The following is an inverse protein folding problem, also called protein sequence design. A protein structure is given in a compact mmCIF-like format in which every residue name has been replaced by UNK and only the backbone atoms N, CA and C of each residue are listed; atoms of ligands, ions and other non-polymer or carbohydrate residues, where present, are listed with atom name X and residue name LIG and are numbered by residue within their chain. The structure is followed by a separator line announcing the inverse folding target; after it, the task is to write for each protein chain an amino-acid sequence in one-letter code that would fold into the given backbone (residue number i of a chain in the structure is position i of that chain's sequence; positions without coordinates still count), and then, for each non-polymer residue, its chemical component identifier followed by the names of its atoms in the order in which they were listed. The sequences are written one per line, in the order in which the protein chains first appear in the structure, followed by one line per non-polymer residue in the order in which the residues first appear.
data_IF_536004189439
#
_entry.id   IF_536004189439
#
_cell.length_a   1.000
_cell.length_b   1.000
_cell.length_c   1.000
_cell.angle_alpha   90.00
_cell.angle_beta   90.00
_cell.angle_gamma   90.00
#
_symmetry.space_group_name_H-M   'P 1'
#
loop_
_entity.id
_entity.type
_entity.pdbx_description
1 polymer ?
#
# COMPACT_ATOMS: atom_id res chain seq x y z
N UNK A 1 18.87 12.84 -8.23
CA UNK A 1 19.96 13.74 -7.15
C UNK A 1 18.27 14.86 -6.48
N UNK A 2 18.74 14.53 -4.97
CA UNK A 2 17.42 14.82 -3.99
C UNK A 2 17.02 13.73 -3.45
N UNK A 3 17.27 12.67 -2.69
CA UNK A 3 17.44 13.07 -1.10
C UNK A 3 15.99 13.61 -0.36
N UNK A 4 15.39 12.33 0.22
CA UNK A 4 14.23 12.94 1.01
C UNK A 4 14.62 11.46 2.47
N UNK A 5 15.72 12.06 2.82
CA UNK A 5 15.84 10.64 3.81
C UNK A 5 15.13 11.39 5.13
N UNK A 6 13.60 10.35 5.32
CA UNK A 6 13.02 10.86 6.56
C UNK A 6 13.00 9.29 7.46
N UNK A 7 12.91 9.64 8.35
CA UNK A 7 13.82 8.55 9.52
C UNK A 7 12.57 7.78 10.12
N UNK A 8 12.64 6.31 9.75
CA UNK A 8 11.85 5.96 10.22
C UNK A 8 12.59 5.49 11.74
N UNK A 9 11.25 5.62 12.70
CA UNK A 9 11.92 5.58 14.38
C UNK A 9 10.58 4.51 14.35
N UNK A 10 11.56 3.34 14.53
CA UNK A 10 11.83 1.80 15.64
C UNK A 10 11.12 1.33 14.63
N UNK A 11 11.83 0.00 14.79
CA UNK A 11 11.70 -1.45 14.12
C UNK A 11 11.95 -1.78 13.02
N UNK A 12 12.43 -3.24 12.88
CA UNK A 12 12.95 -3.69 11.89
C UNK A 12 12.02 -4.03 10.78
N UNK A 13 11.96 -3.01 9.97
CA UNK A 13 10.97 -3.30 8.50
C UNK A 13 11.68 -3.35 7.54
N UNK A 14 12.81 -4.08 6.49
CA UNK A 14 12.72 -4.19 5.38
C UNK A 14 11.75 -3.71 4.50
N UNK A 15 12.15 -2.04 3.70
CA UNK A 15 11.04 -1.31 2.93
C UNK A 15 11.56 -2.47 2.00
N UNK A 16 10.33 -2.73 1.28
CA UNK A 16 10.02 -3.16 0.04
C UNK A 16 10.29 -1.61 -1.04
N UNK A 17 11.20 -1.38 -1.05
CA UNK A 17 11.58 -0.23 -2.09
C UNK A 17 12.76 -1.32 -3.22
N UNK A 18 11.87 -1.66 -4.25
CA UNK A 18 12.43 -2.36 -5.51
C UNK A 18 12.70 -3.48 -5.00
N UNK A 19 12.17 -4.83 -5.77
CA UNK A 19 12.61 -5.92 -5.88
C UNK A 19 14.41 -5.46 -6.79
N UNK A 20 15.37 -6.20 -5.95
CA UNK A 20 16.23 -5.87 -6.32
C UNK A 20 16.63 -6.48 -7.46
N UNK A 21 17.10 -5.72 -8.70
CA UNK A 21 17.09 -6.53 -10.13
C UNK A 21 18.06 -7.98 -10.09
N UNK A 22 16.86 -8.72 -10.22
CA UNK A 22 17.32 -10.28 -10.73
C UNK A 22 17.21 -10.18 -12.30
N UNK A 23 15.88 -9.66 -12.64
CA UNK A 23 15.42 -9.03 -14.12
C UNK A 23 14.77 -7.55 -13.76
N UNK A 24 14.74 -6.82 -14.47
CA UNK A 24 14.62 -5.64 -14.95
C UNK A 24 12.62 -5.62 -14.53
N UNK A 25 12.11 -6.23 -13.74
CA UNK A 25 10.89 -6.49 -13.46
C UNK A 25 10.26 -6.29 -12.25
N UNK A 26 9.30 -5.76 -11.60
CA UNK A 26 8.32 -5.95 -10.66
C UNK A 26 7.12 -6.07 -10.52
N UNK A 27 6.68 -6.78 -9.12
CA UNK A 27 5.74 -7.59 -8.51
C UNK A 27 4.11 -6.53 -9.57
N UNK A 28 4.18 -5.28 -8.93
CA UNK A 28 3.28 -4.52 -9.64
C UNK A 28 3.21 -4.48 -11.08
N UNK A 29 4.07 -4.85 -11.97
CA UNK A 29 4.41 -4.95 -13.30
C UNK A 29 4.04 -6.16 -13.60
N UNK A 30 3.62 -6.66 -13.32
CA UNK A 30 3.38 -8.29 -13.61
C UNK A 30 1.94 -8.87 -13.59
N UNK A 31 0.83 -7.41 -11.72
CA UNK A 31 -0.44 -7.68 -12.29
C UNK A 31 -1.02 -7.02 -13.14
N UNK A 32 -2.08 -7.50 -13.44
CA UNK A 32 -3.22 -6.64 -13.93
C UNK A 32 -3.88 -5.95 -13.52
N UNK A 33 -4.36 -4.94 -13.84
CA UNK A 33 -4.69 -3.66 -13.41
C UNK A 33 -5.93 -4.26 -13.31
N UNK A 34 -6.82 -3.95 -11.92
CA UNK A 34 -8.32 -3.86 -12.53
C UNK A 34 -9.38 -3.14 -12.54
N UNK A 35 -10.52 -2.93 -13.00
CA UNK A 35 -11.48 -1.78 -12.94
C UNK A 35 -11.05 -0.90 -11.76
N UNK A 36 -11.01 0.49 -11.60
CA UNK A 36 -11.33 1.65 -10.69
C UNK A 36 -12.51 1.08 -9.86
N UNK A 37 -12.27 0.83 -8.67
CA UNK A 37 -13.04 0.20 -7.83
C UNK A 37 -13.55 1.84 -7.13
N UNK A 38 -12.55 2.55 -6.58
CA UNK A 38 -12.57 4.03 -6.23
C UNK A 38 -13.37 4.79 -6.14
N UNK A 39 -14.73 5.92 -5.92
CA UNK A 39 -15.49 6.72 -5.90
C UNK A 39 -14.82 7.65 -6.39
N UNK A 40 -15.19 8.65 -7.06
CA UNK A 40 -14.99 9.83 -7.68
C UNK A 40 -14.89 10.53 -6.66
N UNK A 41 -13.82 11.31 -6.05
CA UNK A 41 -13.85 12.21 -5.09
C UNK A 41 -14.24 13.42 -5.07
N UNK A 42 -14.25 14.03 -6.45
CA UNK A 42 -15.17 15.25 -6.43
C UNK A 42 -16.65 14.99 -6.28
N UNK A 43 -17.07 13.42 -6.89
CA UNK A 43 -18.57 12.84 -6.48
C UNK A 43 -18.92 12.59 -5.01
N UNK A 44 -17.85 12.17 -3.63
CA UNK A 44 -17.98 12.16 -2.74
C UNK A 44 -18.10 13.71 -2.17
N UNK A 45 -17.33 14.70 -2.50
CA UNK A 45 -17.18 15.78 -1.82
C UNK A 45 -18.20 16.62 -2.09
N UNK A 46 -19.23 16.20 -3.24
CA UNK A 46 -20.37 17.09 -3.71
C UNK A 46 -21.19 16.71 -2.76
N UNK A 47 -21.57 15.57 -2.26
CA UNK A 47 -22.66 14.70 -1.26
C UNK A 47 -22.41 14.70 0.28
N UNK A 48 -21.10 14.83 0.39
CA UNK A 48 -20.85 15.27 1.56
C UNK A 48 -21.07 16.72 1.90
N UNK A 49 -21.06 17.65 1.29
CA UNK A 49 -21.86 19.06 1.09
C UNK A 49 -23.18 19.05 1.16
N UNK A 50 -23.65 18.13 0.52
CA UNK A 50 -25.31 18.17 0.50
C UNK A 50 -26.24 18.36 1.62
N UNK A 51 -25.46 18.17 2.97
CA UNK A 51 -26.13 17.91 4.51
C UNK A 51 -25.40 19.11 5.09
N UNK A 52 -26.45 19.70 6.37
CA UNK A 52 -25.60 20.75 7.40
C UNK A 52 -24.62 20.18 8.14
N UNK A 53 -24.73 18.76 8.49
CA UNK A 53 -23.72 18.12 9.21
C UNK A 53 -23.12 16.68 8.30
N UNK A 54 -21.70 16.75 8.58
CA UNK A 54 -21.35 15.61 7.99
C UNK A 54 -20.89 14.87 8.99
N UNK A 55 -20.45 13.38 8.73
CA UNK A 55 -19.96 12.34 9.67
C UNK A 55 -18.98 12.07 8.78
N UNK A 56 -17.48 11.66 9.62
CA UNK A 56 -16.16 11.14 9.01
C UNK A 56 -15.94 10.27 10.07
N UNK A 57 -15.23 9.16 9.18
CA UNK A 57 -14.59 8.09 10.39
C UNK A 57 -13.39 7.70 9.17
N UNK A 58 -12.22 7.41 10.17
CA UNK A 58 -11.10 6.57 9.41
C UNK A 58 -11.30 5.22 9.45
N UNK A 59 -10.84 4.25 8.84
CA UNK A 59 -10.65 2.70 9.07
C UNK A 59 -8.99 2.96 8.93
N UNK A 60 -8.96 2.45 10.39
CA UNK A 60 -7.63 2.26 10.65
C UNK A 60 -7.40 0.57 10.16
N UNK A 61 -5.69 0.73 9.75
CA UNK A 61 -5.44 -0.73 8.92
C UNK A 61 -6.43 -1.16 7.45
N UNK A 62 -7.39 0.02 7.23
CA UNK A 62 -8.24 -0.83 6.10
C UNK A 62 -7.71 -2.14 5.26
N UNK A 63 -6.64 -1.99 4.71
CA UNK A 63 -5.97 -2.88 4.06
C UNK A 63 -5.76 -4.68 4.23
N UNK A 64 -5.21 -4.44 6.08
CA UNK A 64 -5.55 -5.68 6.25
C UNK A 64 -6.53 -6.36 6.67
N UNK A 65 -7.92 -5.99 6.98
CA UNK A 65 -9.01 -6.27 7.46
C UNK A 65 -9.74 -6.67 5.40
N UNK A 66 -9.08 -6.72 4.52
CA UNK A 66 -8.75 -7.82 3.46
C UNK A 66 -8.76 -8.81 3.55
N UNK A 67 -9.36 -9.91 3.13
CA UNK A 67 -9.00 -11.52 3.30
C UNK A 67 -8.45 -11.55 1.64
N UNK A 68 -7.28 -12.36 2.15
CA UNK A 68 -6.52 -12.66 0.56
C UNK A 68 -7.00 -14.16 0.40
N UNK A 69 -7.68 -14.87 -0.80
CA UNK A 69 -7.56 -15.50 -1.72
C UNK A 69 -6.60 -16.81 -1.35
N UNK A 70 -6.40 -17.80 -0.81
CA UNK A 70 -5.66 -18.53 -0.72
C UNK A 70 -4.39 -19.02 -1.30
N UNK A 71 -4.61 -19.03 -2.66
CA UNK A 71 -4.06 -19.30 -4.02
C UNK A 71 -3.17 -17.55 -4.13
N UNK A 72 -3.50 -17.02 -3.52
CA UNK A 72 -2.84 -15.55 -4.06
C UNK A 72 -2.09 -14.84 -2.73
N UNK A 73 -2.00 -15.76 -1.60
CA UNK A 73 -1.23 -15.44 -0.48
C UNK A 73 0.04 -14.82 -0.66
N UNK A 74 1.19 -15.93 -1.47
CA UNK A 74 2.48 -15.94 -1.77
C UNK A 74 3.04 -14.59 -2.35
N UNK A 75 2.10 -14.25 -2.97
CA UNK A 75 2.46 -12.85 -3.91
C UNK A 75 2.61 -11.70 -2.79
N UNK A 76 2.33 -11.51 -1.71
CA UNK A 76 1.95 -10.59 -0.51
C UNK A 76 3.05 -10.73 0.57
N UNK A 77 3.80 -11.70 0.38
CA UNK A 77 5.13 -11.99 1.00
C UNK A 77 6.53 -11.04 0.78
N UNK A 78 7.24 -10.59 2.07
CA UNK A 78 8.03 -9.45 1.91
C UNK A 78 9.18 -10.38 2.41
N UNK A 79 10.22 -9.60 1.83
CA UNK A 79 11.67 -10.14 2.73
C UNK A 79 11.96 -9.45 4.14
N UNK A 80 12.26 -10.14 4.68
CA UNK A 80 12.73 -9.86 5.95
C UNK A 80 14.65 -10.56 6.09
N UNK A 81 14.96 -9.03 6.38
CA UNK A 81 16.60 -8.97 6.41
C UNK A 81 16.89 -8.41 8.07
N UNK A 82 17.40 -9.59 8.79
CA UNK A 82 18.16 -9.27 10.21
C UNK A 82 19.13 -8.33 9.44
N UNK A 83 19.34 -6.70 10.39
CA UNK A 83 21.07 -5.80 9.55
C UNK A 83 22.03 -6.59 10.72
N UNK A 84 22.05 -7.85 10.58
CA UNK A 84 23.34 -8.37 10.56
C UNK A 84 23.75 -9.75 10.48
N UNK A 85 23.89 -9.65 8.38
CA UNK A 85 24.49 -10.10 7.90
C UNK A 85 24.99 -9.66 7.35
N UNK A 86 26.76 -9.34 7.33
CA UNK A 86 27.77 -8.72 6.47
C UNK A 86 27.81 -8.31 5.70
#
# INVERSE_FOLDING_TARGET
MRSTREKAKNGNAAWCLTAQRVTDTSLNSQLEAGPPIQMDLLRALLRFRRFRVGLQADIENMYLQVQIREEDRDACRFLWRDETQE
#
